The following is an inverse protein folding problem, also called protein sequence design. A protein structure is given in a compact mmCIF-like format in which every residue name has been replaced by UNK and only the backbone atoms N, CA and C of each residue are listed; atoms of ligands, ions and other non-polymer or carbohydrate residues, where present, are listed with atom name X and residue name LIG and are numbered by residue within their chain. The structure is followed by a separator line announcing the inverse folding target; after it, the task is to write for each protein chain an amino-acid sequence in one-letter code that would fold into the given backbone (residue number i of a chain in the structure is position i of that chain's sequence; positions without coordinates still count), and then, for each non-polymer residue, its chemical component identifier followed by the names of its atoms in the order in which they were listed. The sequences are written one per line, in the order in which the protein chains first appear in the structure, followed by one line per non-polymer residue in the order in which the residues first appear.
data_IF_248358039491
#
_entry.id   IF_248358039491
#
_cell.length_a   1.000
_cell.length_b   1.000
_cell.length_c   1.000
_cell.angle_alpha   90.00
_cell.angle_beta   90.00
_cell.angle_gamma   90.00
#
_symmetry.space_group_name_H-M   'P 1'
#
loop_
_entity.id
_entity.type
_entity.pdbx_description
1 polymer ?
#
# COMPACT_ATOMS: atom_id res chain seq x y z
N UNK A 1 24.39 36.37 -3.08
CA UNK A 1 23.08 36.56 -4.37
C UNK A 1 23.35 34.86 -4.90
N UNK A 2 22.49 34.14 -4.74
CA UNK A 2 21.12 34.27 -5.40
C UNK A 2 19.40 34.17 -4.81
N UNK A 3 18.98 34.26 -5.13
CA UNK A 3 17.29 33.47 -4.58
C UNK A 3 16.18 34.48 -5.55
N UNK A 4 16.36 34.78 -6.55
CA UNK A 4 15.09 35.30 -6.98
C UNK A 4 15.05 34.71 -8.70
N UNK A 5 15.02 33.61 -8.89
CA UNK A 5 14.53 33.28 -10.53
C UNK A 5 13.42 32.12 -10.35
N UNK A 6 12.68 31.36 -9.31
CA UNK A 6 11.78 30.61 -9.15
C UNK A 6 10.33 30.75 -9.82
N UNK A 7 10.17 32.23 -10.23
CA UNK A 7 8.79 32.53 -10.51
C UNK A 7 8.23 31.84 -12.16
N UNK A 8 8.97 31.82 -13.19
CA UNK A 8 8.48 31.60 -14.21
C UNK A 8 7.65 29.52 -14.00
N UNK A 9 8.85 28.72 -13.26
CA UNK A 9 8.55 27.73 -13.08
C UNK A 9 7.08 27.61 -12.07
N UNK A 10 7.06 28.31 -11.33
CA UNK A 10 5.10 28.31 -10.69
C UNK A 10 4.38 28.50 -11.42
N UNK A 11 4.32 29.41 -12.08
CA UNK A 11 3.87 29.72 -13.57
C UNK A 11 3.39 28.54 -14.12
N UNK A 12 4.72 27.89 -15.04
CA UNK A 12 4.58 26.79 -15.37
C UNK A 12 3.64 25.46 -14.98
N UNK A 13 4.38 25.36 -13.46
CA UNK A 13 4.09 24.08 -12.91
C UNK A 13 2.19 24.60 -12.71
N UNK A 14 2.19 25.88 -12.24
CA UNK A 14 -0.13 25.87 -12.69
C UNK A 14 -0.10 25.42 -13.75
N UNK A 15 0.27 25.99 -14.96
CA UNK A 15 -0.39 25.78 -16.15
C UNK A 15 -0.33 24.59 -16.38
N UNK A 16 0.48 23.79 -15.94
CA UNK A 16 0.37 21.98 -16.17
C UNK A 16 -0.66 21.63 -15.08
N UNK A 17 0.19 21.66 -14.00
CA UNK A 17 -1.88 21.33 -13.29
C UNK A 17 -2.97 21.93 -13.67
N UNK A 18 -3.25 23.16 -14.04
CA UNK A 18 -4.68 23.28 -14.49
C UNK A 18 -5.12 22.68 -15.93
N UNK A 19 -4.03 22.55 -17.07
CA UNK A 19 -4.14 21.42 -18.16
C UNK A 19 -4.60 20.54 -17.76
N UNK A 20 -3.92 19.85 -17.29
CA UNK A 20 -3.59 18.26 -16.76
C UNK A 20 -5.30 17.78 -16.26
N UNK A 21 -5.46 18.78 -14.71
CA UNK A 21 -7.03 18.78 -14.34
C UNK A 21 -8.33 19.23 -15.69
N UNK A 22 -7.91 20.05 -16.60
CA UNK A 22 -8.93 20.03 -17.31
C UNK A 22 -9.02 19.06 -18.34
N UNK A 23 -8.00 18.23 -18.75
CA UNK A 23 -8.06 17.55 -19.48
C UNK A 23 -8.45 16.05 -18.70
N UNK A 24 -8.23 15.77 -17.57
CA UNK A 24 -9.33 14.90 -17.02
C UNK A 24 -10.41 15.34 -16.42
N UNK A 25 -11.03 16.07 -16.58
CA UNK A 25 -12.39 15.98 -15.93
C UNK A 25 -12.85 15.98 -18.05
N UNK A 26 -12.61 16.59 -18.44
CA UNK A 26 -12.95 16.58 -20.15
C UNK A 26 -13.10 15.26 -20.37
N UNK A 27 -12.01 14.32 -19.75
CA UNK A 27 -12.60 12.83 -20.52
C UNK A 27 -14.02 12.16 -19.41
N UNK A 28 -13.31 12.41 -18.12
CA UNK A 28 -14.87 12.35 -17.03
C UNK A 28 -16.32 12.57 -17.23
N UNK A 29 -15.94 13.60 -18.23
CA UNK A 29 -17.60 14.19 -18.70
C UNK A 29 -17.99 13.26 -19.96
N UNK A 30 -17.13 13.45 -20.35
CA UNK A 30 -17.52 11.82 -21.99
C UNK A 30 -17.77 10.38 -21.66
N UNK A 31 -17.55 10.23 -20.64
CA UNK A 31 -17.20 8.77 -20.22
C UNK A 31 -19.19 9.10 -19.61
N UNK A 32 -19.46 10.20 -18.90
CA UNK A 32 -20.53 10.03 -18.16
C UNK A 32 -21.83 10.42 -19.32
N UNK A 33 -21.22 11.51 -20.05
CA UNK A 33 -22.02 11.13 -21.47
C UNK A 33 -22.29 10.12 -22.29
N UNK A 34 -20.93 8.90 -22.31
CA UNK A 34 -21.39 7.88 -23.26
C UNK A 34 -22.33 6.80 -22.24
N UNK A 35 -22.40 7.09 -21.14
CA UNK A 35 -23.10 5.91 -20.24
C UNK A 35 -24.59 6.48 -20.57
N UNK A 36 -24.89 7.89 -20.27
CA UNK A 36 -26.37 8.36 -20.63
C UNK A 36 -26.59 7.89 -21.84
N UNK A 37 -25.97 7.92 -22.45
CA UNK A 37 -26.24 7.51 -24.35
C UNK A 37 -26.51 6.25 -23.91
N UNK A 38 -25.97 5.13 -23.68
CA UNK A 38 -26.09 3.97 -23.66
C UNK A 38 -27.38 3.35 -22.85
N UNK A 39 -27.28 4.44 -21.33
CA UNK A 39 -29.27 4.29 -20.94
C UNK A 39 -29.88 4.54 -21.42
N UNK A 40 -29.73 5.16 -22.27
CA UNK A 40 -31.19 5.81 -23.44
C UNK A 40 -31.43 5.34 -24.26
N UNK A 41 -30.30 4.10 -24.60
CA UNK A 41 -30.61 3.17 -26.04
C UNK A 41 -29.61 3.72 -27.33
N UNK A 42 -28.89 4.75 -27.67
CA UNK A 42 -28.39 5.27 -27.82
C UNK A 42 -26.80 4.06 -28.67
N UNK A 43 -26.65 4.48 -29.97
CA UNK A 43 -25.23 3.86 -30.48
C UNK A 43 -24.09 4.35 -29.89
N UNK A 44 -23.17 4.15 -28.92
CA UNK A 44 -22.02 4.35 -28.42
C UNK A 44 -20.72 3.47 -28.92
N UNK A 45 -19.41 4.05 -29.30
CA UNK A 45 -18.34 3.32 -29.34
C UNK A 45 -18.01 2.38 -28.38
N UNK A 46 -17.64 1.30 -28.95
CA UNK A 46 -17.24 0.18 -28.03
C UNK A 46 -15.49 0.96 -27.38
N UNK A 47 -14.66 1.77 -28.41
CA UNK A 47 -13.45 2.22 -27.80
C UNK A 47 -13.79 3.17 -26.30
N UNK A 48 -14.49 3.85 -25.64
CA UNK A 48 -14.93 4.33 -24.61
C UNK A 48 -14.39 3.45 -24.37
N UNK A 49 -15.06 2.13 -24.00
CA UNK A 49 -14.89 1.51 -22.60
C UNK A 49 -13.62 0.92 -22.48
N UNK A 50 -13.24 0.73 -23.59
CA UNK A 50 -11.63 -0.09 -23.39
C UNK A 50 -10.63 0.64 -22.53
N UNK A 51 -10.75 2.15 -22.53
CA UNK A 51 -9.67 2.95 -21.98
C UNK A 51 -10.23 3.01 -20.54
N UNK A 52 -11.56 3.00 -20.34
CA UNK A 52 -11.94 2.81 -18.27
C UNK A 52 -11.28 1.61 -17.91
N UNK A 53 -11.73 0.25 -18.79
CA UNK A 53 -10.66 -1.42 -17.71
C UNK A 53 -9.22 -1.27 -18.02
N UNK A 54 -8.54 -0.31 -19.01
CA UNK A 54 -7.36 -0.27 -18.75
C UNK A 54 -7.19 0.73 -17.45
N UNK A 55 -7.78 1.95 -17.14
CA UNK A 55 -7.48 2.80 -16.00
C UNK A 55 -8.08 2.04 -14.88
N UNK A 56 -8.99 1.42 -14.89
CA UNK A 56 -9.48 0.74 -13.68
C UNK A 56 -8.45 -0.63 -12.91
N UNK A 57 -7.49 -1.33 -14.01
CA UNK A 57 -6.80 -1.68 -13.87
C UNK A 57 -5.34 -1.39 -13.13
N UNK A 58 -5.13 0.18 -13.69
CA UNK A 58 -3.80 0.77 -13.19
C UNK A 58 -3.99 1.50 -11.64
N UNK A 59 -5.52 1.68 -11.61
CA UNK A 59 -5.65 2.14 -10.37
C UNK A 59 -5.89 0.63 -9.05
N UNK A 60 -6.30 -0.54 -9.71
CA UNK A 60 -5.93 -1.27 -8.51
C UNK A 60 -5.09 -1.74 -8.26
N UNK A 61 -4.05 -1.87 -9.35
CA UNK A 61 -2.06 -2.10 -8.82
C UNK A 61 -1.85 -0.79 -8.08
N UNK A 62 -1.81 0.12 -7.95
CA UNK A 62 -1.52 1.27 -7.33
C UNK A 62 -1.75 1.36 -5.95
N UNK A 63 -3.57 0.56 -5.91
CA UNK A 63 -3.76 0.74 -4.47
C UNK A 63 -3.41 -0.50 -3.69
N UNK A 64 -3.07 -1.52 -4.11
CA UNK A 64 -2.29 -2.96 -4.24
C UNK A 64 -0.60 -2.33 -3.92
N UNK A 65 -0.49 -1.94 -4.50
CA UNK A 65 0.88 -1.27 -3.91
C UNK A 65 0.74 -0.73 -2.64
N UNK A 66 0.30 0.43 -3.09
CA UNK A 66 -0.04 1.35 -1.18
C UNK A 66 -0.37 0.78 -0.33
N UNK A 67 -0.88 -0.48 -0.56
CA UNK A 67 -1.61 -1.31 0.49
C UNK A 67 -0.25 -2.02 1.04
N UNK A 68 0.58 -2.68 0.04
CA UNK A 68 2.18 -3.18 0.39
C UNK A 68 2.92 -2.69 1.24
N UNK A 69 2.75 -1.06 0.69
CA UNK A 69 3.73 -0.14 1.86
C UNK A 69 3.34 -0.10 2.63
N UNK A 70 1.75 0.08 3.05
CA UNK A 70 1.60 0.46 4.65
C UNK A 70 1.57 -0.55 5.57
N UNK A 71 1.46 -1.94 5.11
CA UNK A 71 1.93 -3.44 5.65
C UNK A 71 3.15 -3.48 6.00
N UNK A 72 4.14 -3.18 5.04
CA UNK A 72 6.02 -2.90 5.58
C UNK A 72 5.60 -1.77 6.55
N UNK A 73 5.85 -0.99 6.42
CA UNK A 73 5.39 0.25 7.85
C UNK A 73 4.94 -0.48 8.98
N UNK A 74 3.76 -0.86 8.89
CA UNK A 74 3.16 -1.17 10.45
C UNK A 74 4.31 -2.75 11.04
N UNK A 75 4.76 -3.67 9.85
CA UNK A 75 5.72 -4.68 10.62
C UNK A 75 7.36 -3.83 10.84
N UNK A 76 7.79 -2.79 10.04
CA UNK A 76 8.55 -2.04 10.63
C UNK A 76 8.36 -1.56 12.05
N UNK A 77 7.34 -0.73 12.41
CA UNK A 77 6.66 0.17 13.36
C UNK A 77 7.38 -0.87 14.43
N UNK A 78 6.45 -2.37 14.27
CA UNK A 78 5.82 -3.31 15.36
C UNK A 78 7.31 -3.97 15.72
N UNK A 79 8.28 -3.86 14.62
CA UNK A 79 9.24 -4.59 14.70
C UNK A 79 10.60 -3.58 16.08
N UNK A 80 10.01 -2.13 15.46
CA UNK A 80 11.15 -1.17 16.37
C UNK A 80 10.84 -1.23 18.03
N UNK A 81 8.89 -1.62 18.02
CA UNK A 81 8.66 -1.42 19.57
C UNK A 81 8.79 -3.04 19.97
N UNK A 82 9.22 -3.57 19.36
CA UNK A 82 9.56 -5.23 20.38
C UNK A 82 10.92 -5.31 20.88
N UNK A 83 11.85 -5.14 19.74
CA UNK A 83 13.42 -5.30 19.70
C UNK A 83 13.71 -3.63 19.69
N UNK A 84 14.52 -3.33 21.12
CA UNK A 84 15.04 -2.05 20.74
C UNK A 84 16.36 -2.09 20.18
N UNK A 85 16.67 -0.70 19.57
CA UNK A 85 17.39 -0.61 17.77
C UNK A 85 18.65 -0.84 18.03
N UNK A 86 18.96 -1.59 18.70
CA UNK A 86 20.19 -2.43 18.62
C UNK A 86 20.77 -3.93 18.31
N UNK A 87 19.40 -4.39 18.58
CA UNK A 87 19.28 -5.78 18.74
C UNK A 87 18.80 -6.35 17.26
N UNK A 88 19.98 -6.82 16.20
CA UNK A 88 19.29 -7.39 14.94
C UNK A 88 18.68 -8.88 15.22
N UNK A 89 17.66 -9.30 14.61
CA UNK A 89 16.98 -9.99 15.22
C UNK A 89 17.33 -11.31 13.99
N UNK A 90 18.34 -12.10 14.74
CA UNK A 90 19.01 -13.76 14.07
C UNK A 90 17.75 -14.62 13.65
N UNK A 91 16.50 -14.96 14.54
CA UNK A 91 15.30 -15.63 13.95
C UNK A 91 14.16 -15.50 15.31
N UNK A 92 13.24 -16.37 14.83
CA UNK A 92 11.94 -16.57 15.55
C UNK A 92 11.58 -17.68 15.41
N UNK A 93 11.29 -18.52 16.33
CA UNK A 93 10.53 -19.51 16.26
C UNK A 93 8.92 -19.83 17.24
N UNK A 94 8.27 -20.42 17.10
CA UNK A 94 7.11 -20.92 17.72
C UNK A 94 7.41 -21.92 18.19
N UNK A 95 7.25 -22.22 19.49
CA UNK A 95 7.91 -23.80 20.63
C UNK A 95 6.26 -24.29 21.19
N UNK A 96 6.84 -25.42 21.49
CA UNK A 96 5.11 -25.56 22.11
C UNK A 96 6.10 -26.05 23.68
N UNK A 97 5.19 -25.81 24.59
CA UNK A 97 5.49 -26.11 26.00
C UNK A 97 5.86 -27.61 25.85
N UNK A 98 7.36 -28.21 26.05
CA UNK A 98 7.04 -29.34 27.22
C UNK A 98 8.21 -29.97 28.15
N UNK A 99 7.33 -29.05 29.35
CA UNK A 99 7.77 -28.79 30.87
C UNK A 99 6.98 -30.45 31.18
N UNK A 100 7.92 -31.12 31.87
CA UNK A 100 7.51 -32.49 32.26
C UNK A 100 6.55 -32.84 33.58
N UNK A 101 5.95 -31.38 34.04
CA UNK A 101 5.55 -31.38 35.14
C UNK A 101 4.82 -30.31 34.91
N UNK A 102 4.64 -29.65 34.50
CA UNK A 102 3.00 -28.81 34.35
C UNK A 102 2.70 -29.12 32.87
N UNK A 103 3.34 -29.36 31.52
CA UNK A 103 2.57 -29.16 30.29
C UNK A 103 2.27 -30.69 30.41
N UNK A 104 1.08 -30.00 28.88
CA UNK A 104 0.57 -31.48 28.42
C UNK A 104 0.93 -32.09 27.64
N UNK A 105 1.04 -33.14 27.92
CA UNK A 105 2.09 -33.98 26.82
C UNK A 105 0.99 -34.40 25.08
N UNK A 106 -0.33 -34.54 25.04
CA UNK A 106 -1.06 -34.27 23.92
C UNK A 106 -1.03 -32.54 23.54
N UNK A 107 -0.10 -31.51 24.02
CA UNK A 107 -0.09 -30.49 23.42
C UNK A 107 0.84 -30.36 22.31
N UNK A 108 -0.06 -29.82 21.17
CA UNK A 108 0.78 -29.66 20.03
C UNK A 108 0.12 -28.35 19.90
N UNK A 109 -0.02 -27.30 20.51
CA UNK A 109 -0.05 -26.35 20.02
C UNK A 109 0.94 -25.23 19.66
N UNK A 110 1.60 -24.54 19.31
CA UNK A 110 1.77 -23.42 19.25
C UNK A 110 2.05 -21.93 20.43
N UNK A 111 2.14 -22.52 21.33
CA UNK A 111 1.62 -21.11 22.29
C UNK A 111 3.08 -20.07 22.69
N UNK A 112 4.14 -20.60 22.25
CA UNK A 112 4.87 -20.09 23.42
C UNK A 112 6.48 -19.34 22.04
N UNK A 113 6.69 -18.41 21.93
CA UNK A 113 7.41 -17.57 20.74
C UNK A 113 8.54 -16.81 21.26
N UNK A 114 9.69 -18.03 21.08
CA UNK A 114 11.21 -17.50 21.03
C UNK A 114 11.47 -16.76 19.98
N UNK A 115 12.30 -15.31 20.39
CA UNK A 115 13.14 -14.19 19.51
C UNK A 115 14.25 -14.70 19.85
N UNK A 116 15.42 -14.93 19.11
CA UNK A 116 17.04 -14.36 19.14
C UNK A 116 16.79 -13.15 18.41
N UNK A 117 17.79 -12.26 19.30
CA UNK A 117 18.58 -11.32 18.80
C UNK A 117 20.25 -11.74 18.97
N UNK A 118 20.77 -10.43 18.76
CA UNK A 118 22.46 -10.57 18.72
C UNK A 118 23.01 -11.29 20.38
N UNK A 119 22.61 -9.98 20.73
CA UNK A 119 22.99 -10.34 22.37
C UNK A 119 21.83 -10.34 23.51
N UNK A 120 20.47 -10.83 23.12
CA UNK A 120 19.72 -11.37 23.97
C UNK A 120 18.65 -12.35 23.19
N UNK A 121 17.78 -13.02 23.91
CA UNK A 121 16.76 -13.59 23.72
C UNK A 121 15.17 -13.36 24.13
N UNK A 122 13.78 -13.07 23.51
CA UNK A 122 12.94 -12.91 24.28
C UNK A 122 12.38 -14.19 24.16
N UNK A 123 11.10 -14.62 25.24
CA UNK A 123 10.29 -15.69 25.18
C UNK A 123 9.10 -14.98 25.65
N UNK A 124 7.98 -15.16 25.05
CA UNK A 124 6.67 -15.19 25.23
C UNK A 124 5.45 -16.02 25.17
#
# INVERSE_FOLDING_TARGET
MPLITLGPEFELAGAVFNLSRYYLNRFKDVYRQATIDLMLGNPVSEDIFSQQERGAAATDEEDAAATAEHVKLLIEDCKKMLISDSDEVLGAWGLIDADPVTGDPEETEMDTILILARDSYYVA
#
